data_IF_532897304393
#
_entry.id   IF_532897304393
#
_cell.length_a   1.000
_cell.length_b   1.000
_cell.length_c   1.000
_cell.angle_alpha   90.00
_cell.angle_beta   90.00
_cell.angle_gamma   90.00
#
_symmetry.space_group_name_H-M   'P 1'
#
loop_
_entity.id
_entity.type
_entity.pdbx_description
1 polymer ?
#
# COMPACT_ATOMS: atom_id res chain seq x y z
N UNK A 1 3.73 -1.52 23.99
CA UNK A 1 4.50 -3.01 23.47
C UNK A 1 5.56 -2.51 21.92
N UNK A 2 6.80 -3.12 22.65
CA UNK A 2 7.32 -2.90 20.95
C UNK A 2 7.20 -3.73 19.87
N UNK A 3 7.11 -3.28 18.34
CA UNK A 3 6.56 -4.58 16.94
C UNK A 3 7.57 -5.78 17.18
N UNK A 4 6.62 -6.76 17.02
CA UNK A 4 7.90 -8.04 16.22
C UNK A 4 7.94 -7.84 15.23
N UNK A 5 8.86 -8.51 14.17
CA UNK A 5 8.57 -8.71 12.77
C UNK A 5 8.99 -10.11 12.73
N UNK A 6 7.60 -10.90 11.61
CA UNK A 6 7.82 -12.51 11.79
C UNK A 6 7.72 -12.06 9.47
N UNK A 7 8.46 -13.56 9.01
CA UNK A 7 8.23 -13.64 7.54
C UNK A 7 7.19 -14.24 7.06
N UNK A 8 6.79 -14.37 6.32
CA UNK A 8 5.63 -15.44 5.44
C UNK A 8 6.10 -15.24 4.02
N UNK A 9 5.61 -16.30 3.20
CA UNK A 9 5.99 -17.32 2.18
C UNK A 9 4.84 -16.56 1.38
N UNK A 10 4.63 -15.29 0.30
CA UNK A 10 3.59 -15.03 -0.78
C UNK A 10 2.78 -16.11 -1.40
N UNK A 11 1.75 -15.86 -2.32
CA UNK A 11 1.42 -16.81 -3.01
C UNK A 11 2.42 -17.44 -3.80
N UNK A 12 3.57 -16.99 -4.25
CA UNK A 12 4.23 -17.63 -5.42
C UNK A 12 5.89 -17.44 -4.75
N UNK A 13 5.78 -18.31 -3.58
CA UNK A 13 7.05 -18.15 -2.61
C UNK A 13 8.04 -16.75 -1.90
N UNK A 14 7.48 -15.90 -2.88
CA UNK A 14 8.38 -14.52 -2.09
C UNK A 14 8.36 -14.39 -0.43
N UNK A 15 8.98 -14.40 0.10
CA UNK A 15 9.48 -13.69 1.49
C UNK A 15 9.14 -12.20 1.93
N UNK A 16 7.68 -12.51 2.53
CA UNK A 16 7.18 -11.15 2.59
C UNK A 16 7.07 -10.72 4.47
N UNK A 17 7.90 -9.20 4.82
CA UNK A 17 7.86 -9.10 6.43
C UNK A 17 6.85 -8.17 6.94
N UNK A 18 5.84 -9.25 7.84
CA UNK A 18 5.12 -8.85 8.81
C UNK A 18 5.29 -8.32 10.00
N UNK A 19 4.93 -6.70 10.11
CA UNK A 19 5.21 -6.65 11.57
C UNK A 19 4.07 -6.53 12.30
N UNK A 20 4.18 -6.63 13.93
CA UNK A 20 2.37 -7.26 14.38
C UNK A 20 2.76 -5.93 15.69
N UNK A 21 1.94 -5.41 16.43
CA UNK A 21 2.05 -4.58 17.62
C UNK A 21 0.61 -4.51 18.24
N UNK A 22 0.56 -4.72 19.61
CA UNK A 22 -0.32 -5.03 19.86
C UNK A 22 -1.33 -6.10 20.49
N UNK A 23 -2.55 -6.63 21.00
CA UNK A 23 -3.36 -7.42 20.63
C UNK A 23 -4.97 -7.47 20.64
N UNK A 24 -5.94 -7.88 19.93
CA UNK A 24 -7.42 -7.65 19.94
C UNK A 24 -7.85 -7.75 18.85
N UNK A 25 -8.48 -6.62 18.16
CA UNK A 25 -9.29 -6.85 17.19
C UNK A 25 -8.36 -6.77 16.18
N UNK A 26 -8.43 -7.66 14.94
CA UNK A 26 -7.19 -7.38 13.60
C UNK A 26 -7.67 -5.97 12.80
N UNK A 27 -6.21 -5.31 12.44
CA UNK A 27 -6.13 -4.47 11.84
C UNK A 27 -4.95 -4.32 10.84
N UNK A 28 -5.48 -4.77 9.76
CA UNK A 28 -4.61 -4.85 8.57
C UNK A 28 -3.90 -3.02 7.96
N UNK A 29 -2.52 -3.03 8.46
CA UNK A 29 -2.07 -1.66 7.64
C UNK A 29 -1.10 -1.78 6.35
N UNK A 30 -1.44 -1.23 5.07
CA UNK A 30 -0.85 -1.35 3.99
C UNK A 30 -0.10 0.12 3.70
N UNK A 31 0.91 0.38 3.78
CA UNK A 31 1.91 1.41 3.53
C UNK A 31 2.30 2.31 2.46
N UNK A 32 2.47 3.16 2.02
CA UNK A 32 2.74 3.99 0.73
C UNK A 32 3.83 3.82 0.02
N UNK A 33 3.59 3.54 -1.18
CA UNK A 33 4.68 3.83 -2.44
C UNK A 33 6.16 4.06 -2.16
N UNK A 34 7.07 3.23 -2.01
CA UNK A 34 8.62 3.61 -1.56
C UNK A 34 9.41 3.75 -0.22
N UNK A 35 7.71 3.43 0.64
CA UNK A 35 7.88 3.61 2.10
C UNK A 35 7.88 2.11 2.44
N UNK A 36 7.59 1.85 4.05
CA UNK A 36 7.71 1.04 4.40
C UNK A 36 6.01 1.00 5.91
N UNK A 37 6.62 -0.24 6.27
CA UNK A 37 5.62 -0.30 7.66
C UNK A 37 6.16 0.34 8.83
N UNK A 38 7.46 0.43 9.00
CA UNK A 38 8.40 1.52 9.53
C UNK A 38 7.76 2.36 9.15
N UNK A 39 8.02 2.95 8.55
CA UNK A 39 7.78 4.82 8.14
C UNK A 39 6.47 5.10 8.07
N UNK A 40 5.48 4.33 7.50
CA UNK A 40 3.90 4.84 7.56
C UNK A 40 3.57 4.47 9.16
N UNK A 41 3.99 3.56 9.75
CA UNK A 41 3.31 3.12 11.28
C UNK A 41 3.98 3.12 12.50
N UNK A 42 5.18 2.81 12.54
CA UNK A 42 5.70 2.20 13.80
C UNK A 42 6.54 3.22 14.04
N UNK A 43 7.23 4.06 13.10
CA UNK A 43 8.29 5.31 13.33
C UNK A 43 7.64 6.44 14.45
N UNK A 44 6.47 6.64 13.91
CA UNK A 44 6.09 7.99 14.68
C UNK A 44 4.66 8.03 15.44
N UNK A 45 4.91 6.44 15.76
CA UNK A 45 4.11 5.98 17.14
C UNK A 45 2.45 5.82 16.36
N UNK A 46 2.16 5.73 15.54
CA UNK A 46 0.42 5.48 14.85
C UNK A 46 0.13 4.20 15.00
N UNK A 47 0.78 3.15 15.03
CA UNK A 47 0.48 1.77 15.11
C UNK A 47 0.60 1.57 16.68
N UNK A 48 1.42 2.49 17.60
CA UNK A 48 1.46 1.89 19.26
C UNK A 48 -0.28 2.67 19.84
N UNK A 49 -0.35 3.86 19.34
CA UNK A 49 -1.71 4.64 19.82
C UNK A 49 -3.10 3.77 19.08
N UNK A 50 -3.03 3.00 18.24
CA UNK A 50 -3.68 2.11 17.75
C UNK A 50 -3.94 0.99 18.60
N UNK A 51 -3.05 0.21 18.91
CA UNK A 51 -2.70 -1.07 19.27
C UNK A 51 -3.00 -0.53 21.10
N UNK A 52 -2.59 0.42 21.63
CA UNK A 52 -3.40 1.23 22.74
C UNK A 52 -4.83 1.48 22.54
N UNK A 53 -5.82 1.20 21.66
CA UNK A 53 -6.95 1.13 21.48
C UNK A 53 -7.83 -0.56 21.02
N UNK A 54 -6.94 -1.47 22.05
CA UNK A 54 -7.74 -2.56 21.63
C UNK A 54 -7.56 -3.49 20.29
N UNK A 55 -6.75 -2.88 19.41
CA UNK A 55 -6.10 -3.50 17.88
C UNK A 55 -4.97 -4.43 17.67
N UNK A 56 -5.16 -5.53 17.53
CA UNK A 56 -3.86 -6.17 17.07
C UNK A 56 -3.48 -5.13 15.35
N UNK A 57 -2.38 -4.54 15.30
CA UNK A 57 -1.84 -3.70 14.29
C UNK A 57 -1.23 -4.86 13.91
N UNK A 58 -1.58 -5.23 12.18
CA UNK A 58 -0.97 -5.99 11.57
C UNK A 58 -0.47 -5.03 10.21
N UNK A 59 0.87 -4.97 10.18
CA UNK A 59 1.81 -4.28 8.97
C UNK A 59 2.42 -4.99 8.08
N UNK A 60 1.99 -5.10 7.17
CA UNK A 60 2.40 -5.46 5.65
C UNK A 60 3.73 -4.68 5.28
N UNK A 61 4.88 -5.19 5.19
CA UNK A 61 5.78 -4.78 3.99
C UNK A 61 5.65 -5.22 2.83
N UNK A 62 4.72 -4.38 1.76
CA UNK A 62 4.90 -4.45 0.17
C UNK A 62 6.48 -5.53 -0.21
N UNK A 63 6.25 -6.25 -0.98
CA UNK A 63 7.64 -6.44 -1.97
C UNK A 63 8.03 -5.21 -2.16
N UNK A 64 9.39 -5.40 -2.71
CA UNK A 64 10.21 -3.97 -2.89
C UNK A 64 10.59 -3.02 -1.69
N UNK A 65 9.40 -3.29 -0.73
CA UNK A 65 9.09 -2.62 0.57
C UNK A 65 10.29 -3.13 1.55
N UNK A 66 10.31 -2.09 2.50
CA UNK A 66 11.32 -2.35 4.15
C UNK A 66 11.75 -3.85 4.37
N UNK A 67 11.55 -4.77 4.84
CA UNK A 67 11.92 -5.90 5.42
C UNK A 67 11.56 -6.78 4.20
N UNK A 68 10.93 -6.62 3.89
CA UNK A 68 10.93 -7.64 2.53
C UNK A 68 11.39 -8.00 1.19
N UNK A 69 11.02 -9.46 0.56
CA UNK A 69 12.23 -9.09 -0.88
C UNK A 69 11.90 -8.36 -1.87
N UNK A 70 13.09 -8.16 -2.88
CA UNK A 70 12.93 -7.52 -3.84
C UNK A 70 13.25 -8.25 -5.19
N UNK A 71 12.64 -9.28 -5.78
CA UNK A 71 12.96 -9.79 -6.46
C UNK A 71 12.98 -9.32 -7.91
N UNK A 72 14.03 -9.83 -8.44
CA UNK A 72 14.55 -8.50 -10.11
C UNK A 72 13.71 -9.18 -11.20
N UNK A 73 13.23 -10.61 -11.41
CA UNK A 73 12.93 -10.84 -12.63
C UNK A 73 11.64 -10.52 -12.74
N UNK A 74 11.12 -10.39 -13.98
CA UNK A 74 9.85 -9.36 -14.59
C UNK A 74 8.52 -10.78 -13.75
N UNK A 75 8.80 -12.09 -13.78
CA UNK A 75 8.05 -12.71 -13.18
C UNK A 75 7.05 -13.19 -11.85
N UNK A 76 8.01 -12.55 -11.09
CA UNK A 76 7.40 -12.11 -9.99
C UNK A 76 6.64 -10.76 -9.50
N UNK A 77 6.08 -10.15 -10.99
CA UNK A 77 5.22 -9.29 -10.82
C UNK A 77 3.97 -9.36 -11.72
N UNK A 78 3.26 -10.67 -11.67
CA UNK A 78 1.87 -10.23 -12.27
C UNK A 78 1.20 -9.93 -12.17
N UNK A 79 -0.24 -9.33 -13.17
CA UNK A 79 -1.04 -8.07 -12.53
C UNK A 79 -1.70 -8.14 -11.09
N UNK A 80 -1.93 -7.19 -10.67
CA UNK A 80 -2.31 -7.06 -9.24
C UNK A 80 -1.61 -7.91 -8.16
N UNK A 81 -0.20 -7.50 -7.92
CA UNK A 81 0.80 -8.75 -7.67
C UNK A 81 0.82 -8.26 -6.28
N UNK A 82 0.48 -7.00 -5.75
CA UNK A 82 -0.45 -6.50 -4.53
C UNK A 82 -1.29 -6.43 -3.79
N UNK A 83 -2.16 -6.81 -4.62
CA UNK A 83 -3.30 -7.32 -4.01
C UNK A 83 -3.40 -8.91 -3.62
N UNK A 84 -2.43 -9.37 -4.83
CA UNK A 84 -2.47 -11.41 -4.42
C UNK A 84 -1.30 -11.45 -3.14
N UNK A 85 -0.83 -10.57 -2.64
CA UNK A 85 0.67 -10.36 -1.51
C UNK A 85 -0.47 -10.16 -0.54
N UNK A 86 -1.64 -9.07 -0.22
CA UNK A 86 -2.27 -9.01 0.83
C UNK A 86 -3.41 -10.02 0.92
N UNK A 87 -3.86 -11.05 -0.31
CA UNK A 87 -4.64 -12.04 -0.20
C UNK A 87 -3.89 -13.04 0.72
N UNK A 88 -2.89 -13.40 0.39
CA UNK A 88 -2.13 -14.61 0.88
C UNK A 88 -1.84 -14.56 2.15
N UNK A 89 -1.47 -12.99 2.75
CA UNK A 89 -1.43 -12.82 3.97
C UNK A 89 -2.38 -13.27 4.65
N UNK A 90 -3.93 -12.20 4.54
CA UNK A 90 -5.11 -12.78 4.98
C UNK A 90 -6.09 -14.41 4.80
N UNK A 91 -5.23 -14.97 4.18
CA UNK A 91 -5.62 -16.36 4.65
C UNK A 91 -4.42 -17.07 4.91
N UNK A 92 -2.78 -16.77 4.93
CA UNK A 92 -1.81 -16.83 6.03
C UNK A 92 -2.43 -16.98 7.43
N UNK A 93 -2.90 -16.01 7.59
CA UNK A 93 -3.21 -15.48 9.13
C UNK A 93 -4.83 -16.02 9.68
N UNK A 94 -5.61 -16.60 8.49
CA UNK A 94 -6.80 -16.94 8.75
C UNK A 94 -8.32 -16.07 9.43
N UNK A 95 -7.59 -15.05 8.66
CA UNK A 95 -8.33 -13.58 8.69
C UNK A 95 -9.80 -13.69 8.36
N UNK A 96 -10.99 -13.86 9.22
CA UNK A 96 -12.36 -14.16 8.63
C UNK A 96 -12.88 -12.61 9.14
N UNK A 97 -12.67 -11.82 10.44
CA UNK A 97 -13.01 -10.78 10.66
C UNK A 97 -12.21 -9.89 11.05
N UNK A 98 -12.13 -8.67 10.44
CA UNK A 98 -10.40 -7.98 10.30
C UNK A 98 -11.17 -6.26 9.99
N UNK A 99 -10.27 -5.13 10.01
CA UNK A 99 -10.42 -4.11 9.54
C UNK A 99 -9.37 -3.98 8.58
N UNK A 100 -9.44 -3.19 7.29
CA UNK A 100 -8.11 -3.00 6.64
C UNK A 100 -8.10 -1.64 6.34
N UNK A 101 -6.73 -1.02 6.14
CA UNK A 101 -6.55 0.21 6.02
C UNK A 101 -5.23 0.60 5.26
N UNK A 102 -5.26 1.44 4.55
CA UNK A 102 -4.04 1.77 3.93
C UNK A 102 -4.06 3.33 3.63
N UNK A 103 -2.91 3.46 3.05
CA UNK A 103 -2.36 4.64 2.99
C UNK A 103 -1.80 5.26 1.41
N UNK A 104 -2.32 5.81 0.55
CA UNK A 104 -1.68 5.88 -1.07
C UNK A 104 -1.71 4.73 -1.61
N UNK A 105 -0.20 4.22 -2.24
CA UNK A 105 -0.17 2.71 -2.97
C UNK A 105 -1.01 1.91 -2.07
N UNK A 106 -1.19 1.87 -0.06
CA UNK A 106 -1.76 0.86 0.05
C UNK A 106 -3.52 1.12 0.21
N UNK A 107 -3.70 2.42 0.04
CA UNK A 107 -5.36 2.44 -0.06
C UNK A 107 -5.71 2.31 -1.41
N UNK A 108 -5.08 2.38 -2.20
CA UNK A 108 -5.41 1.64 -3.80
C UNK A 108 -5.23 0.29 -4.02
N UNK A 109 -4.48 -0.62 -3.01
CA UNK A 109 -4.45 -1.86 -2.97
C UNK A 109 -5.42 -2.17 -2.55
N UNK A 110 -5.72 -1.97 -1.12
CA UNK A 110 -7.16 -2.00 -0.75
C UNK A 110 -8.52 -2.06 -1.57
N UNK A 111 -8.56 -1.28 -1.66
CA UNK A 111 -9.76 -0.44 -2.97
C UNK A 111 -9.48 -1.51 -4.17
N UNK A 112 -8.58 -1.78 -4.53
CA UNK A 112 -8.68 -2.84 -5.57
C UNK A 112 -8.62 -4.27 -4.97
N UNK A 113 -8.63 -4.61 -4.09
CA UNK A 113 -8.80 -5.81 -3.99
C UNK A 113 -10.28 -5.77 -3.19
N UNK A 114 -10.97 -5.26 -2.54
CA UNK A 114 -12.30 -4.99 -2.08
C UNK A 114 -13.35 -5.04 -3.58
N UNK A 115 -12.87 -4.04 -4.82
CA UNK A 115 -13.76 -3.83 -5.73
C UNK A 115 -13.52 -5.13 -6.86
N UNK A 116 -12.75 -5.70 -6.70
CA UNK A 116 -12.44 -7.27 -7.55
C UNK A 116 -13.04 -8.46 -6.44
N UNK A 117 -13.64 -8.18 -5.43
CA UNK A 117 -14.39 -9.40 -4.90
C UNK A 117 -13.12 -10.29 -4.01
N UNK A 118 -12.03 -9.61 -3.77
CA UNK A 118 -10.51 -10.60 -3.14
C UNK A 118 -10.59 -10.69 -1.82
N UNK A 119 -10.76 -9.60 -1.38
CA UNK A 119 -11.03 -9.42 -0.02
C UNK A 119 -12.60 -8.43 0.51
N UNK A 120 -12.91 -9.05 1.84
CA UNK A 120 -14.01 -8.58 2.53
C UNK A 120 -13.61 -8.38 3.83
N UNK A 121 -13.33 -7.14 4.06
CA UNK A 121 -13.09 -6.50 5.47
C UNK A 121 -14.32 -6.19 5.80
N UNK A 122 -14.68 -5.90 7.37
CA UNK A 122 -15.25 -5.55 7.81
C UNK A 122 -15.41 -4.12 8.23
N UNK A 123 -14.68 -3.33 8.27
CA UNK A 123 -14.60 -1.77 7.88
C UNK A 123 -12.51 -1.68 6.53
N UNK A 124 -13.18 -0.81 6.21
CA UNK A 124 -12.11 -0.06 5.14
C UNK A 124 -11.97 1.22 5.69
N UNK A 125 -10.37 1.87 5.60
CA UNK A 125 -10.04 3.00 5.31
C UNK A 125 -8.86 3.12 4.67
N UNK A 126 -9.43 4.08 4.30
CA UNK A 126 -8.58 5.08 2.66
C UNK A 126 -8.01 5.84 2.99
N UNK A 127 -6.63 6.28 3.16
CA UNK A 127 -6.00 7.27 3.65
C UNK A 127 -5.11 7.89 2.52
N UNK A 128 -5.19 8.86 1.92
CA UNK A 128 -4.50 9.88 0.73
C UNK A 128 -4.22 9.48 -0.49
N UNK A 129 -5.93 8.96 -1.26
CA UNK A 129 -6.52 8.47 -2.11
C UNK A 129 -7.61 9.48 -2.44
N UNK A 130 -7.96 9.79 -3.76
CA UNK A 130 -8.38 9.89 -4.86
C UNK A 130 -9.01 9.42 -5.67
N UNK A 131 -9.90 9.52 -7.23
CA UNK A 131 -10.31 8.78 -7.54
C UNK A 131 -9.32 8.78 -9.12
N UNK A 132 -8.71 9.54 -9.15
CA UNK A 132 -7.62 9.99 -9.85
C UNK A 132 -5.88 9.29 -10.06
N UNK A 133 -6.05 8.75 -8.19
CA UNK A 133 -5.02 7.79 -8.23
C UNK A 133 -5.61 6.55 -8.28
N UNK A 134 -7.01 5.93 -8.82
CA UNK A 134 -7.43 4.89 -8.97
C UNK A 134 -7.68 5.19 -10.53
N UNK A 135 -8.69 5.74 -11.14
CA UNK A 135 -9.01 5.44 -12.54
C UNK A 135 -7.46 5.87 -13.68
N UNK A 136 -6.67 6.95 -13.35
CA UNK A 136 -5.70 7.48 -14.02
C UNK A 136 -4.40 7.18 -13.53
N UNK A 137 -4.35 5.86 -13.21
CA UNK A 137 -2.95 5.37 -12.80
C UNK A 137 -1.76 5.36 -13.44
N UNK A 138 -2.19 4.94 -14.94
CA UNK A 138 -0.99 5.39 -16.02
C UNK A 138 -0.19 6.78 -15.60
N UNK A 139 -0.85 8.00 -15.59
CA UNK A 139 -0.21 9.13 -15.59
C UNK A 139 0.72 9.07 -14.17
N UNK A 140 0.00 8.40 -12.77
CA UNK A 140 0.71 8.44 -11.95
C UNK A 140 2.15 7.68 -11.68
N UNK A 141 1.90 6.12 -12.15
CA UNK A 141 2.70 5.53 -12.90
C UNK A 141 4.29 5.72 -13.64
N UNK A 142 3.53 6.95 -14.91
CA UNK A 142 4.86 6.94 -15.62
C UNK A 142 5.58 8.33 -15.05
N UNK A 143 4.85 9.42 -13.73
CA UNK A 143 5.73 9.79 -13.21
C UNK A 143 6.86 9.04 -12.08
N UNK A 144 6.49 8.04 -11.17
CA UNK A 144 7.32 7.46 -11.14
C UNK A 144 8.22 6.14 -11.61
N UNK A 145 7.85 6.19 -12.73
CA UNK A 145 8.43 5.37 -13.98
C UNK A 145 9.79 6.19 -13.80
N UNK A 146 9.96 7.69 -14.29
CA UNK A 146 10.48 8.56 -14.67
C UNK A 146 11.67 8.89 -13.51
N UNK A 147 10.64 8.76 -12.32
CA UNK A 147 11.60 8.93 -11.10
C UNK A 147 13.34 7.61 -10.65
N UNK A 148 12.36 6.37 -11.66
CA UNK A 148 13.27 5.50 -11.01
C UNK A 148 14.20 5.72 -12.76
N UNK A 149 13.74 5.83 -13.53
CA UNK A 149 14.87 5.62 -15.05
C UNK A 149 15.93 6.84 -14.85
N UNK A 150 15.62 8.11 -14.28
CA UNK A 150 15.99 9.31 -14.50
C UNK A 150 16.61 9.43 -13.20
N UNK A 151 16.60 8.81 -12.17
CA UNK A 151 17.32 8.84 -10.65
C UNK A 151 18.38 9.65 -10.43
N UNK A 152 19.33 9.30 -11.60
CA UNK A 152 20.68 9.86 -11.21
C UNK A 152 20.64 11.15 -12.03
N UNK A 153 19.66 11.57 -12.28
CA UNK A 153 19.68 12.74 -13.45
C UNK A 153 18.70 14.15 -13.17
N UNK A 154 17.71 13.37 -12.22
CA UNK A 154 16.64 14.40 -10.70
C UNK A 154 17.50 15.73 -10.23
N UNK A 155 17.62 17.14 -11.08
CA UNK A 155 18.24 18.04 -10.10
C UNK A 155 17.24 18.32 -8.83
N UNK A 156 18.00 19.09 -8.13
CA UNK A 156 17.47 19.97 -7.23
C UNK A 156 16.45 21.26 -7.72
N UNK A 157 15.20 21.27 -7.64
CA UNK A 157 14.10 22.31 -7.50
C UNK A 157 13.38 21.26 -9.26
N UNK A 158 13.72 20.32 -9.66
CA UNK A 158 12.59 19.45 -10.50
C UNK A 158 11.27 18.82 -9.07
N UNK A 159 10.23 18.49 -10.30
CA UNK A 159 9.30 18.17 -9.45
C UNK A 159 9.03 16.75 -8.53
N UNK A 160 10.21 15.98 -9.26
CA UNK A 160 10.35 14.40 -9.08
C UNK A 160 11.63 14.58 -8.15
N UNK A 161 12.21 15.61 -7.68
CA UNK A 161 13.36 15.50 -6.71
C UNK A 161 13.13 15.24 -5.51
N UNK A 162 11.48 15.13 -4.82
CA UNK A 162 11.44 14.73 -3.17
C UNK A 162 11.43 13.30 -3.63
N UNK A 163 10.45 13.01 -4.39
CA UNK A 163 10.63 11.53 -4.55
C UNK A 163 11.30 10.07 -5.01
N UNK A 164 12.26 10.94 -5.79
CA UNK A 164 13.71 10.51 -6.18
C UNK A 164 14.50 10.16 -4.78
N UNK A 165 14.38 11.24 -4.11
CA UNK A 165 15.40 11.16 -2.41
C UNK A 165 14.76 10.55 -1.73
N UNK A 166 13.31 10.51 -1.79
CA UNK A 166 12.21 9.64 -0.59
C UNK A 166 12.85 8.32 -1.20
N UNK A 167 12.94 7.72 -2.30
CA UNK A 167 13.47 6.05 -2.91
C UNK A 167 14.59 6.41 -2.68
N UNK A 168 15.70 6.76 -2.47
CA UNK A 168 16.66 6.70 -2.13
C UNK A 168 17.29 6.15 -0.82
N UNK A 169 16.58 7.44 0.31
CA UNK A 169 16.53 7.01 1.95
C UNK A 169 16.27 5.99 2.11
N UNK A 170 15.39 4.89 0.94
CA UNK A 170 14.79 3.80 1.76
C UNK A 170 15.53 2.73 1.43
N UNK A 171 16.35 2.92 0.16
CA UNK A 171 17.25 1.64 -0.56
C UNK A 171 16.25 0.92 -1.25
N UNK A 172 15.21 1.67 -2.16
CA UNK A 172 14.51 0.90 -3.05
C UNK A 172 14.91 0.39 -4.10
N UNK A 173 15.15 -1.57 -4.44
CA UNK A 173 15.83 -1.70 -5.52
C UNK A 173 14.81 -1.17 -6.80
N UNK A 174 15.47 -0.43 -7.84
CA UNK A 174 14.88 0.15 -8.89
C UNK A 174 14.59 -0.65 -10.07
N UNK A 175 15.48 -1.74 -10.27
CA UNK A 175 14.89 -2.99 -11.04
C UNK A 175 13.49 -3.55 -10.61
N UNK A 176 13.35 -3.94 -9.33
CA UNK A 176 11.97 -4.84 -8.56
C UNK A 176 11.24 -3.36 -8.76
N UNK A 177 10.86 -2.06 -8.19
CA UNK A 177 10.34 -1.48 -8.03
C UNK A 177 9.71 -0.98 -9.65
N UNK A 178 10.48 -1.36 -10.73
CA UNK A 178 9.56 -0.83 -12.25
C UNK A 178 9.24 -1.82 -12.72
N UNK A 179 9.27 -3.06 -12.59
CA UNK A 179 8.16 -4.00 -12.27
C UNK A 179 7.08 -4.24 -11.37
N UNK A 180 7.16 -3.45 -10.51
CA UNK A 180 6.25 -3.88 -9.65
C UNK A 180 5.10 -2.52 -10.22
N UNK A 181 5.51 -1.44 -10.87
CA UNK A 181 4.98 -0.37 -11.16
C UNK A 181 4.08 -0.81 -12.53
N UNK A 182 4.67 -1.75 -13.23
CA UNK A 182 4.21 -2.00 -14.47
C UNK A 182 3.16 -3.26 -14.44
N UNK A 183 2.97 -3.90 -12.78
CA UNK A 183 1.94 -4.56 -12.72
C UNK A 183 0.52 -3.92 -11.79
N UNK A 184 0.56 -3.06 -12.14
CA UNK A 184 -0.40 -2.31 -10.93
C UNK A 184 -1.51 -1.61 -11.76
N UNK A 185 -2.81 -2.57 -12.60
CA UNK A 185 -3.94 -2.20 -13.98
C UNK A 185 -4.48 -0.39 -13.41
N UNK A 186 -4.91 0.37 -13.78
CA UNK A 186 -6.18 1.26 -13.27
C UNK A 186 -7.48 0.66 -12.68
N UNK A 187 -8.18 0.97 -12.06
CA UNK A 187 -9.16 0.21 -11.40
C UNK A 187 -10.53 1.02 -12.20
N UNK A 188 -11.01 0.18 -12.76
CA UNK A 188 -12.57 0.52 -13.36
C UNK A 188 -13.35 1.22 -11.76
N UNK A 189 -13.80 2.42 -11.85
CA UNK A 189 -14.12 3.24 -10.99
C UNK A 189 -15.91 2.25 -10.71
N UNK A 190 -16.56 2.19 -11.57
CA UNK A 190 -17.90 1.77 -11.65
C UNK A 190 -17.47 0.28 -10.83
N UNK A 191 -16.28 -0.39 -10.59
CA UNK A 191 -16.47 -1.77 -9.51
C UNK A 191 -16.43 -0.98 -8.24
N UNK A 192 -16.34 0.41 -7.92
CA UNK A 192 -16.63 0.95 -6.39
C UNK A 192 -17.79 0.24 -5.48
N UNK A 193 -18.78 0.43 -6.31
CA UNK A 193 -20.30 0.15 -5.95
C UNK A 193 -20.08 -0.99 -5.28
N UNK A 194 -19.10 -1.81 -5.36
CA UNK A 194 -18.72 -3.42 -4.05
C UNK A 194 -18.65 -2.49 -3.27
N UNK A 195 -18.19 -1.59 -2.81
CA UNK A 195 -16.99 -1.49 -1.52
C UNK A 195 -18.73 -0.88 -0.56
N UNK A 196 -19.52 -1.83 -0.14
CA UNK A 196 -20.16 -1.61 1.06
C UNK A 196 -20.26 -1.97 2.28
N UNK A 197 -19.06 -1.98 2.55
CA UNK A 197 -18.61 -2.06 4.21
C UNK A 197 -18.38 -0.77 4.43
N UNK A 198 -18.48 -0.33 6.10
CA UNK A 198 -18.23 1.09 6.64
C UNK A 198 -16.99 1.80 6.21
N UNK A 199 -16.58 2.53 4.86
CA UNK A 199 -15.72 3.00 4.90
C UNK A 199 -15.36 4.55 5.10
N UNK A 200 -13.83 4.79 6.02
CA UNK A 200 -13.14 6.13 6.11
C UNK A 200 -12.75 6.40 5.02
N UNK A 201 -12.64 7.73 4.22
CA UNK A 201 -11.68 8.39 3.42
C UNK A 201 -10.98 9.92 4.23
N UNK A 202 -9.91 9.25 4.33
CA UNK A 202 -8.81 10.37 5.15
C UNK A 202 -7.91 11.00 4.14
N UNK A 203 -7.80 11.92 3.80
CA UNK A 203 -6.97 12.91 3.21
C UNK A 203 -6.72 14.52 3.86
N UNK A 204 -5.32 14.29 3.61
CA UNK A 204 -5.05 16.18 4.24
C UNK A 204 -5.76 17.07 2.98
N UNK A 205 -5.94 18.11 3.86
CA UNK A 205 -6.99 19.37 2.68
C UNK A 205 -6.01 19.96 1.52
N UNK A 206 -4.89 19.93 2.12
CA UNK A 206 -3.96 20.47 0.78
C UNK A 206 -3.84 19.41 -0.32
N UNK A 207 -3.31 17.61 0.22
CA UNK A 207 -3.27 16.69 -0.36
C UNK A 207 -3.92 16.58 -2.00
N UNK A 208 -3.42 16.93 -3.38
CA UNK A 208 -4.08 16.54 -4.21
C UNK A 208 -3.76 15.70 -5.33
N UNK A 209 -2.70 15.06 -5.36
CA UNK A 209 -1.98 14.26 -5.92
C UNK A 209 -2.09 13.05 -6.44
N UNK A 210 -3.50 12.28 -5.74
CA UNK A 210 -4.18 11.26 -5.84
C UNK A 210 -5.93 11.34 -6.38
N UNK A 211 -6.33 13.14 -6.74
CA UNK A 211 -7.46 13.81 -7.47
C UNK A 211 -8.21 13.77 -6.02
N UNK A 212 -9.71 14.09 -6.13
CA UNK A 212 -10.66 14.38 -5.21
C UNK A 212 -10.96 13.19 -4.38
N UNK A 213 -11.21 13.32 -2.99
CA UNK A 213 -10.93 12.33 -2.02
C UNK A 213 -12.55 12.49 -1.71
N UNK A 214 -13.15 13.66 -1.89
CA UNK A 214 -14.60 14.02 -1.68
C UNK A 214 -15.16 13.27 -2.93
N UNK A 215 -14.88 13.60 -3.91
CA UNK A 215 -15.80 12.46 -5.08
C UNK A 215 -15.44 10.90 -4.68
N UNK A 216 -14.26 10.66 -3.95
CA UNK A 216 -13.93 9.21 -3.74
C UNK A 216 -15.17 8.59 -2.76
N UNK A 217 -15.31 9.62 -1.61
CA UNK A 217 -16.20 9.17 -0.45
C UNK A 217 -17.69 9.22 -0.93
N UNK A 218 -18.09 10.08 -1.88
CA UNK A 218 -19.49 10.08 -2.73
C UNK A 218 -19.89 8.86 -3.89
N UNK A 219 -19.29 7.86 -4.14
CA UNK A 219 -19.06 7.07 -4.91
C UNK A 219 -18.98 5.44 -4.17
#
# INVERSE_FOLDING_TARGET
MTPTTDHFDSFDGTPLALHRQGAGRPLLLLHGLFSSAQMNWIRFGHAERIAGQGYEVLMLDFRVHGDSAAPRGAEAYPANVLVRDVAALVDHLGLTDYDLGGFSLGARTSLHAVAHGVLEPARLIVGGMGTAGLGEWEKRASFFRRVIDEFDAIPKGDPAYFSMQFLKSQGTDRIAARHLLGSMPALDLSLLERVTMPTLVVCGDEDRDNGSAEELADL
#
